data_IF_525400419702
#
_entry.id   IF_525400419702
#
_cell.length_a   1.000
_cell.length_b   1.000
_cell.length_c   1.000
_cell.angle_alpha   90.00
_cell.angle_beta   90.00
_cell.angle_gamma   90.00
#
_symmetry.space_group_name_H-M   'P 1'
#
loop_
_entity.id
_entity.type
_entity.pdbx_description
1 polymer ?
#
# COMPACT_ATOMS: atom_id res chain seq x y z
N UNK A 1 -41.20 2.45 -0.74
CA UNK A 1 -39.57 1.67 -0.86
C UNK A 1 -39.33 0.59 0.05
N UNK A 2 -39.28 -0.51 -0.30
CA UNK A 2 -38.94 -1.66 0.48
C UNK A 2 -37.15 -1.59 0.79
N UNK A 3 -37.53 -1.70 2.55
CA UNK A 3 -36.02 -1.98 2.46
C UNK A 3 -35.37 -3.07 1.96
N UNK A 4 -34.39 -3.36 1.74
CA UNK A 4 -33.40 -4.55 1.08
C UNK A 4 -33.12 -4.98 3.12
N UNK A 5 -33.32 -6.10 3.59
CA UNK A 5 -32.88 -6.89 4.29
C UNK A 5 -31.12 -6.97 4.63
N UNK A 6 -31.05 -6.91 5.37
CA UNK A 6 -29.13 -7.83 5.76
C UNK A 6 -29.29 -9.35 4.92
N UNK A 7 -29.99 -9.81 4.21
CA UNK A 7 -30.18 -11.29 3.93
C UNK A 7 -29.59 -10.75 2.03
N UNK A 8 -30.49 -9.93 2.08
CA UNK A 8 -30.13 -9.71 0.42
C UNK A 8 -28.94 -8.83 -0.03
N UNK A 9 -28.29 -8.09 1.04
CA UNK A 9 -27.21 -7.58 0.67
C UNK A 9 -25.86 -8.44 0.91
N UNK A 10 -26.36 -9.86 1.48
CA UNK A 10 -25.12 -11.03 1.19
C UNK A 10 -24.88 -12.09 0.04
N UNK A 11 -26.15 -11.88 -0.59
CA UNK A 11 -26.47 -12.59 -1.98
C UNK A 11 -25.69 -11.64 -3.22
N UNK A 12 -25.33 -10.73 -2.99
CA UNK A 12 -24.37 -9.73 -4.27
C UNK A 12 -22.64 -9.91 -4.03
N UNK A 13 -22.39 -10.55 -2.63
CA UNK A 13 -20.97 -9.99 -2.46
C UNK A 13 -20.11 -11.61 -2.55
N UNK A 14 -21.00 -12.61 -3.12
CA UNK A 14 -20.75 -14.27 -3.00
C UNK A 14 -19.98 -14.34 -4.24
N UNK A 15 -19.59 -13.57 -5.52
CA UNK A 15 -19.10 -13.79 -6.48
C UNK A 15 -17.74 -13.43 -7.29
N UNK A 16 -17.51 -12.69 -6.10
CA UNK A 16 -15.96 -11.91 -6.80
C UNK A 16 -15.01 -12.75 -5.46
N UNK A 17 -15.36 -13.08 -4.50
CA UNK A 17 -14.26 -13.78 -3.56
C UNK A 17 -13.65 -15.19 -3.72
N UNK A 18 -14.27 -16.28 -4.85
CA UNK A 18 -13.70 -17.16 -4.96
C UNK A 18 -12.79 -16.75 -5.91
N UNK A 19 -12.58 -15.75 -6.73
CA UNK A 19 -11.31 -15.64 -8.00
C UNK A 19 -10.16 -15.64 -7.57
N UNK A 20 -9.98 -14.87 -6.19
CA UNK A 20 -8.88 -14.17 -5.41
C UNK A 20 -8.17 -15.43 -4.91
N UNK A 21 -8.46 -16.21 -4.46
CA UNK A 21 -8.19 -17.70 -3.64
C UNK A 21 -8.11 -18.74 -4.46
N UNK A 22 -8.46 -18.51 -5.50
CA UNK A 22 -7.88 -19.93 -6.58
C UNK A 22 -6.85 -19.17 -7.86
N UNK A 23 -6.84 -17.79 -7.80
CA UNK A 23 -5.60 -16.95 -8.19
C UNK A 23 -4.76 -17.31 -7.68
N UNK A 24 -4.63 -17.44 -6.31
CA UNK A 24 -3.59 -17.81 -5.47
C UNK A 24 -3.02 -19.29 -5.30
N UNK A 25 -4.37 -20.09 -5.68
CA UNK A 25 -3.79 -21.64 -5.92
C UNK A 25 -3.43 -22.10 -7.26
N UNK A 26 -3.76 -21.28 -8.35
CA UNK A 26 -2.77 -21.84 -9.57
C UNK A 26 -1.72 -20.89 -9.87
N UNK A 27 -1.38 -19.68 -8.89
CA UNK A 27 -0.09 -19.33 -8.50
C UNK A 27 1.09 -19.86 -8.06
N UNK A 28 0.48 -21.17 -7.23
CA UNK A 28 1.66 -21.97 -6.70
C UNK A 28 2.33 -22.81 -7.32
N UNK A 29 2.23 -22.76 -8.52
CA UNK A 29 3.07 -23.22 -9.50
C UNK A 29 4.06 -22.61 -10.14
N UNK A 30 4.53 -20.94 -9.89
CA UNK A 30 5.34 -20.26 -10.32
C UNK A 30 5.85 -19.36 -8.51
N UNK A 31 7.24 -20.12 -8.29
CA UNK A 31 7.70 -19.16 -7.10
C UNK A 31 7.44 -17.82 -7.80
N UNK A 32 7.03 -16.91 -7.05
CA UNK A 32 7.10 -15.52 -6.92
C UNK A 32 8.92 -15.13 -7.51
N UNK A 33 8.82 -14.69 -8.93
CA UNK A 33 10.37 -14.07 -9.22
C UNK A 33 10.94 -13.35 -8.64
N UNK A 34 11.23 -12.76 -7.09
CA UNK A 34 12.03 -11.62 -6.69
C UNK A 34 13.13 -11.57 -7.25
N UNK A 35 13.14 -10.11 -7.86
CA UNK A 35 13.69 -9.15 -8.73
C UNK A 35 14.77 -8.35 -7.45
N UNK A 36 15.77 -8.03 -7.38
CA UNK A 36 16.40 -6.34 -6.63
C UNK A 36 17.12 -6.46 -7.74
N UNK A 37 16.90 -4.92 -8.18
CA UNK A 37 17.66 -4.02 -8.61
C UNK A 37 18.20 -2.48 -8.24
N UNK A 38 19.31 -2.49 -8.70
CA UNK A 38 20.23 -1.42 -7.87
C UNK A 38 19.07 0.07 -8.92
N UNK A 39 18.76 0.86 -7.46
CA UNK A 39 18.38 2.97 -8.03
C UNK A 39 19.32 3.31 -8.28
N UNK A 40 20.27 3.32 -7.62
CA UNK A 40 21.24 4.16 -6.97
C UNK A 40 22.49 3.03 -6.19
N UNK A 41 23.63 4.36 -5.72
CA UNK A 41 24.87 3.58 -5.31
C UNK A 41 24.52 2.07 -4.00
N UNK A 42 23.51 3.02 -3.55
CA UNK A 42 23.53 2.20 -2.03
C UNK A 42 22.14 1.74 -1.75
N UNK A 43 21.24 1.87 -3.02
CA UNK A 43 19.85 1.87 -2.88
C UNK A 43 19.38 0.54 -3.80
N UNK A 44 18.37 -0.29 -3.60
CA UNK A 44 17.89 -1.18 -4.54
C UNK A 44 16.24 -1.32 -4.18
N UNK A 45 15.54 -1.19 -5.44
CA UNK A 45 14.11 -2.00 -5.43
C UNK A 45 14.08 -3.48 -5.14
N UNK A 46 13.98 -4.20 -4.60
CA UNK A 46 13.07 -5.48 -4.45
C UNK A 46 11.54 -5.61 -4.34
N UNK A 47 11.42 -6.18 -5.64
CA UNK A 47 10.11 -6.38 -6.33
C UNK A 47 9.62 -8.05 -6.07
N UNK A 48 8.15 -8.33 -6.45
CA UNK A 48 7.99 -9.60 -6.18
C UNK A 48 7.30 -10.65 -5.30
N UNK A 49 7.75 -9.37 -3.89
CA UNK A 49 7.23 -9.98 -2.70
C UNK A 49 5.85 -9.80 -2.27
N UNK A 50 5.48 -9.27 -3.12
CA UNK A 50 3.77 -8.42 -2.32
C UNK A 50 4.06 -6.91 -2.64
N UNK A 51 4.38 -5.97 -1.88
CA UNK A 51 4.61 -4.80 -1.99
C UNK A 51 6.04 -4.41 -2.48
N UNK A 52 6.44 -3.50 -3.17
CA UNK A 52 7.41 -3.09 -2.96
C UNK A 52 8.36 -2.78 -2.25
N UNK A 53 9.99 -3.09 -1.78
CA UNK A 53 10.49 -2.87 -1.20
C UNK A 53 11.73 -1.93 -1.47
N UNK A 54 11.83 -0.99 -0.47
CA UNK A 54 13.36 -0.46 -0.66
C UNK A 54 14.43 -1.05 -0.21
N UNK A 55 15.17 -1.32 -0.36
CA UNK A 55 16.56 -1.91 0.74
C UNK A 55 18.13 -1.40 0.21
N UNK A 56 18.44 -0.23 1.47
CA UNK A 56 19.49 0.61 1.67
C UNK A 56 20.26 -0.51 2.60
N UNK A 57 22.05 -0.61 1.56
CA UNK A 57 23.01 -0.97 2.29
C UNK A 57 24.16 -0.05 3.14
N UNK A 58 24.54 -0.27 4.16
CA UNK A 58 25.11 1.04 5.00
C UNK A 58 26.06 0.28 5.85
N UNK A 59 27.64 0.41 5.70
CA UNK A 59 28.56 -0.10 6.87
C UNK A 59 28.25 -2.02 6.13
N UNK A 60 28.12 -2.40 7.25
CA UNK A 60 27.89 -4.30 7.36
C UNK A 60 26.48 -4.44 7.90
N UNK A 61 25.36 -3.78 7.38
CA UNK A 61 24.20 -3.92 7.65
C UNK A 61 22.97 -3.22 6.65
N UNK A 62 22.03 -3.71 6.71
CA UNK A 62 20.72 -3.42 5.71
C UNK A 62 19.60 -2.46 6.60
N UNK A 63 19.06 -1.78 5.29
CA UNK A 63 17.60 -1.16 5.69
C UNK A 63 17.29 -1.28 4.93
N UNK A 64 15.59 -1.84 5.08
CA UNK A 64 14.31 -1.82 4.67
C UNK A 64 13.35 -1.13 5.27
N UNK A 65 12.74 -0.70 3.36
CA UNK A 65 11.08 -0.28 3.62
C UNK A 65 10.11 -1.23 2.94
N UNK A 66 9.45 -1.49 3.67
CA UNK A 66 8.57 -2.83 4.26
C UNK A 66 9.27 -4.56 3.93
N UNK A 67 8.22 -5.26 3.93
CA UNK A 67 8.66 -6.84 4.00
C UNK A 67 7.98 -7.51 3.38
N UNK A 68 7.23 -6.97 2.47
CA UNK A 68 6.20 -7.85 1.27
C UNK A 68 5.29 -9.30 2.27
N UNK A 69 4.86 -10.18 1.50
CA UNK A 69 3.80 -11.07 2.11
C UNK A 69 4.95 -12.15 2.82
N UNK A 70 3.94 -12.55 3.80
CA UNK A 70 4.70 -13.64 4.88
C UNK A 70 5.23 -15.09 4.49
N UNK A 71 4.30 -15.21 3.12
CA UNK A 71 4.96 -16.85 2.66
C UNK A 71 6.24 -16.05 1.52
N UNK A 72 6.27 -15.31 1.49
CA UNK A 72 8.01 -14.71 0.72
C UNK A 72 9.06 -14.18 1.56
N UNK A 73 8.76 -13.98 3.00
CA UNK A 73 9.39 -13.55 3.89
C UNK A 73 11.20 -14.13 3.83
N UNK A 74 11.23 -15.81 4.01
CA UNK A 74 12.35 -16.16 3.45
C UNK A 74 13.17 -15.66 2.28
N UNK A 75 12.38 -15.91 1.33
CA UNK A 75 13.24 -15.67 0.22
C UNK A 75 13.23 -14.11 0.02
N UNK A 76 12.58 -13.45 0.37
CA UNK A 76 12.85 -11.74 0.24
C UNK A 76 13.67 -11.44 1.08
N UNK A 77 14.75 -12.08 2.28
CA UNK A 77 15.26 -11.85 3.17
C UNK A 77 16.85 -12.30 2.38
N UNK A 78 16.60 -13.38 2.18
CA UNK A 78 17.74 -13.87 1.24
C UNK A 78 18.03 -13.03 0.13
N UNK A 79 16.93 -12.45 -0.51
CA UNK A 79 17.10 -11.77 -1.99
C UNK A 79 17.81 -10.49 -1.56
N UNK A 80 17.55 -10.14 -0.53
CA UNK A 80 17.74 -8.37 0.21
C UNK A 80 19.25 -8.50 0.55
N UNK A 81 20.17 -9.56 0.76
CA UNK A 81 20.97 -9.83 0.95
C UNK A 81 22.04 -9.58 0.12
N UNK A 82 21.37 -10.09 -1.45
CA UNK A 82 22.47 -10.13 -2.27
C UNK A 82 22.77 -8.69 -2.85
N UNK A 83 22.23 -7.67 -1.84
CA UNK A 83 22.39 -5.65 -2.04
C UNK A 83 24.03 -5.65 -1.41
N UNK A 84 24.17 -6.48 0.17
CA UNK A 84 25.68 -6.04 0.52
C UNK A 84 25.27 -7.36 2.07
N UNK A 85 26.70 -7.25 2.73
CA UNK A 85 26.96 -7.83 4.17
C UNK A 85 26.03 -7.35 4.83
N UNK A 86 25.86 -8.43 6.02
CA UNK A 86 25.67 -8.10 7.30
C UNK A 86 24.10 -8.10 7.46
N UNK A 87 23.71 -7.69 8.60
CA UNK A 87 22.10 -8.26 8.83
C UNK A 87 21.32 -6.96 8.59
N UNK A 88 20.35 -7.74 8.32
CA UNK A 88 18.74 -6.68 8.30
C UNK A 88 18.80 -5.56 9.77
N UNK A 89 18.98 -4.77 9.84
CA UNK A 89 19.24 -3.86 11.00
C UNK A 89 17.68 -3.12 11.08
N UNK A 90 17.44 -2.66 9.95
CA UNK A 90 16.47 -1.37 10.32
C UNK A 90 15.46 -1.94 9.43
N UNK A 91 14.06 -1.43 10.40
CA UNK A 91 12.62 -2.20 8.84
C UNK A 91 12.08 -1.17 8.98
N UNK A 92 11.30 -0.22 8.31
CA UNK A 92 10.88 0.92 8.05
C UNK A 92 9.14 0.42 7.43
N UNK A 93 8.23 0.32 8.59
CA UNK A 93 6.70 0.13 7.66
C UNK A 93 5.86 0.98 7.47
N UNK A 94 5.72 1.37 5.87
CA UNK A 94 4.80 1.99 5.12
C UNK A 94 3.33 2.59 6.05
N UNK A 95 2.45 1.08 5.85
CA UNK A 95 1.21 0.80 6.60
C UNK A 95 0.87 -0.48 6.84
N UNK A 96 0.02 -1.36 7.75
CA UNK A 96 -0.28 -1.81 8.52
C UNK A 96 -0.68 -3.18 7.27
N UNK A 97 -0.86 -3.56 5.73
CA UNK A 97 -1.39 -4.76 5.35
C UNK A 97 0.10 -5.89 5.16
N UNK A 98 -0.62 -6.96 4.58
CA UNK A 98 -0.11 -8.52 4.94
C UNK A 98 1.40 -8.12 4.02
N UNK A 99 1.12 -7.39 2.73
CA UNK A 99 1.86 -7.53 1.64
C UNK A 99 2.93 -6.78 2.09
N UNK A 100 2.78 -5.81 3.19
CA UNK A 100 3.78 -5.04 3.64
C UNK A 100 4.93 -5.23 5.43
N UNK A 101 3.98 -5.72 5.84
CA UNK A 101 4.57 -6.36 7.16
C UNK A 101 4.84 -7.77 7.62
N UNK A 102 4.44 -8.46 6.33
CA UNK A 102 4.31 -10.23 6.22
C UNK A 102 5.65 -10.91 6.52
N UNK A 103 6.54 -10.08 6.33
CA UNK A 103 8.24 -10.75 7.12
C UNK A 103 8.40 -9.40 8.15
N UNK A 104 7.93 -8.88 8.65
CA UNK A 104 8.23 -8.66 10.26
C UNK A 104 8.30 -9.37 11.17
N UNK A 105 7.94 -10.57 11.34
CA UNK A 105 8.26 -11.35 12.01
C UNK A 105 9.26 -12.18 12.13
N UNK A 106 9.93 -12.60 11.07
CA UNK A 106 11.07 -13.05 10.61
C UNK A 106 12.24 -12.23 11.07
N UNK A 107 12.05 -10.63 10.48
CA UNK A 107 13.35 -9.67 10.48
C UNK A 107 13.48 -9.33 12.43
N UNK A 108 11.92 -9.38 12.65
CA UNK A 108 12.29 -8.87 14.21
C UNK A 108 12.56 -10.10 15.23
N UNK A 109 12.41 -11.49 15.26
CA UNK A 109 13.06 -12.47 15.64
C UNK A 109 14.53 -12.47 15.33
N UNK A 110 15.03 -12.08 13.86
CA UNK A 110 16.43 -12.11 13.71
C UNK A 110 17.22 -10.35 14.38
N UNK A 111 16.56 -9.92 15.14
CA UNK A 111 16.77 -8.66 15.79
C UNK A 111 16.68 -7.21 15.09
N UNK A 112 16.11 -7.09 14.12
CA UNK A 112 15.70 -5.76 13.30
C UNK A 112 14.89 -4.87 14.08
N UNK A 113 15.57 -3.97 14.00
CA UNK A 113 15.02 -2.68 14.93
C UNK A 113 13.42 -2.14 13.85
N UNK A 114 12.30 -2.21 14.58
CA UNK A 114 10.91 -2.38 13.41
C UNK A 114 10.45 -0.94 13.78
N UNK A 115 10.25 0.17 12.53
CA UNK A 115 9.89 1.67 12.95
C UNK A 115 8.31 1.40 12.11
N UNK A 116 7.71 2.28 12.76
CA UNK A 116 6.04 2.33 11.64
C UNK A 116 5.45 3.93 12.73
N UNK A 117 4.30 4.02 12.16
CA UNK A 117 3.54 4.91 12.85
C UNK A 117 2.90 4.15 13.72
N UNK A 118 2.30 5.11 15.00
CA UNK A 118 1.32 4.32 16.17
C UNK A 118 0.54 3.72 15.91
N UNK A 119 -0.36 4.24 14.35
CA UNK A 119 -1.75 3.48 13.95
C UNK A 119 -1.45 2.26 13.56
N UNK A 120 -0.42 2.14 12.92
CA UNK A 120 0.03 0.87 12.11
C UNK A 120 0.64 -0.25 13.22
N UNK A 121 1.15 0.16 14.62
CA UNK A 121 1.16 -0.55 15.82
C UNK A 121 -0.06 -1.01 16.58
N UNK A 122 -1.56 -0.05 16.32
CA UNK A 122 -2.70 -0.45 16.87
C UNK A 122 -3.24 -1.86 15.70
N UNK A 123 -3.23 -1.39 14.68
CA UNK A 123 -3.79 -2.24 14.05
C UNK A 123 -3.03 -3.73 13.91
N UNK A 124 -1.65 -3.86 13.90
CA UNK A 124 -1.16 -4.94 13.83
C UNK A 124 -1.26 -5.91 15.43
N UNK A 125 -2.15 -5.44 16.11
CA UNK A 125 -1.50 -5.55 17.47
C UNK A 125 -3.04 -6.10 18.15
N UNK A 126 -3.91 -6.16 16.65
CA UNK A 126 -5.35 -6.58 17.13
C UNK A 126 -5.31 -7.20 15.96
N UNK A 127 -6.94 -7.95 16.10
CA UNK A 127 -7.68 -8.51 15.14
C UNK A 127 -7.86 -7.68 14.16
N UNK A 128 -8.28 -7.29 13.15
CA UNK A 128 -8.52 -6.46 12.19
C UNK A 128 -9.63 -6.79 11.11
N UNK A 129 -10.80 -6.58 10.78
CA UNK A 129 -11.87 -7.02 9.94
C UNK A 129 -11.68 -5.90 8.48
N UNK A 130 -11.14 -6.52 7.73
CA UNK A 130 -11.14 -5.80 6.30
C UNK A 130 -12.27 -6.15 5.14
N UNK A 131 -13.17 -5.45 5.56
CA UNK A 131 -14.91 -5.26 5.44
C UNK A 131 -14.72 -5.40 3.44
N UNK A 132 -13.91 -4.97 2.55
CA UNK A 132 -13.82 -5.30 1.07
C UNK A 132 -13.45 -6.41 0.63
N UNK A 133 -12.21 -7.48 1.63
CA UNK A 133 -11.96 -9.05 1.43
C UNK A 133 -12.94 -10.01 2.11
N UNK A 134 -13.49 -9.01 3.14
CA UNK A 134 -14.74 -9.99 3.66
C UNK A 134 -13.88 -10.90 4.82
N UNK A 135 -12.33 -10.52 5.36
CA UNK A 135 -11.58 -11.29 5.95
C UNK A 135 -11.34 -11.18 7.69
N UNK A 136 -10.85 -11.49 8.39
CA UNK A 136 -10.35 -11.33 9.54
C UNK A 136 -8.63 -11.65 9.18
N UNK A 137 -8.06 -10.70 9.70
CA UNK A 137 -6.56 -10.21 9.91
C UNK A 137 -6.26 -10.26 11.18
N UNK A 138 -5.02 -11.50 11.13
CA UNK A 138 -4.81 -12.08 12.94
C UNK A 138 -3.77 -10.89 13.35
N UNK A 139 -3.64 -10.24 14.25
CA UNK A 139 -2.21 -9.37 14.60
C UNK A 139 -0.94 -10.43 14.53
N UNK A 140 -0.24 -9.34 14.49
CA UNK A 140 1.10 -10.36 14.18
C UNK A 140 2.08 -10.52 15.71
N UNK A 141 2.92 -11.39 15.70
CA UNK A 141 3.25 -11.83 16.75
C UNK A 141 4.23 -10.64 17.59
N UNK A 142 4.84 -10.68 18.94
CA UNK A 142 5.22 -10.10 19.50
C UNK A 142 6.62 -9.16 18.65
N UNK A 143 7.41 -10.09 18.14
CA UNK A 143 8.54 -10.13 17.32
C UNK A 143 8.40 -9.01 16.35
N UNK A 144 7.15 -9.57 15.39
CA UNK A 144 6.61 -8.33 14.62
C UNK A 144 6.43 -7.17 14.68
N UNK A 145 5.76 -6.77 15.72
CA UNK A 145 5.31 -5.65 15.96
C UNK A 145 6.57 -4.56 16.50
N UNK A 146 5.91 -3.39 15.41
CA UNK A 146 6.89 -2.12 16.28
C UNK A 146 7.35 -1.89 17.62
N UNK A 147 8.52 -1.72 17.80
CA UNK A 147 9.01 -1.44 18.78
C UNK A 147 9.62 0.31 19.09
N UNK A 148 9.69 0.76 17.61
CA UNK A 148 9.56 2.41 17.95
C UNK A 148 8.68 2.58 16.83
N UNK A 149 7.84 3.61 17.60
CA UNK A 149 6.82 4.29 16.70
C UNK A 149 7.24 5.87 16.90
N UNK A 150 6.39 6.80 16.32
CA UNK A 150 6.06 8.07 15.52
C UNK A 150 4.55 8.37 15.01
N UNK A 151 4.25 9.76 15.78
CA UNK A 151 3.32 10.51 15.25
C UNK A 151 3.48 11.05 14.23
N UNK A 152 4.27 11.75 14.25
CA UNK A 152 4.35 13.00 12.63
C UNK A 152 5.27 12.42 11.65
N UNK A 153 6.31 11.78 12.42
CA UNK A 153 7.50 11.37 11.60
C UNK A 153 9.04 11.34 12.14
N UNK A 154 9.86 10.98 11.51
CA UNK A 154 11.45 11.77 11.92
C UNK A 154 12.69 11.06 11.21
N UNK A 155 13.71 10.87 11.57
CA UNK A 155 14.89 10.90 10.38
C UNK A 155 16.03 10.06 11.24
N UNK A 156 16.60 9.47 10.38
CA UNK A 156 18.10 8.75 10.66
C UNK A 156 18.99 8.68 9.71
N UNK A 157 20.60 8.53 10.30
CA UNK A 157 21.50 8.57 9.42
C UNK A 157 21.98 7.23 9.01
N UNK A 158 22.22 6.66 8.44
CA UNK A 158 22.97 5.43 8.14
C UNK A 158 23.79 5.61 6.74
N UNK A 159 24.79 4.92 7.13
CA UNK A 159 25.94 4.78 6.01
C UNK A 159 26.12 6.29 5.08
N UNK A 160 25.86 7.59 5.66
CA UNK A 160 26.05 8.87 5.02
C UNK A 160 24.74 9.10 4.34
N UNK A 161 23.28 8.07 4.24
CA UNK A 161 22.42 8.63 3.87
C UNK A 161 21.56 8.72 4.71
N UNK A 162 20.77 10.23 4.79
CA UNK A 162 19.40 10.55 5.38
C UNK A 162 18.06 10.16 4.95
N UNK A 163 17.73 9.15 6.08
CA UNK A 163 16.46 8.76 5.88
C UNK A 163 15.43 9.70 6.72
N UNK A 164 14.71 10.35 5.78
CA UNK A 164 13.10 10.73 6.68
C UNK A 164 12.09 10.00 6.38
N UNK A 165 11.46 9.65 7.37
CA UNK A 165 10.30 9.46 7.75
C UNK A 165 8.92 10.23 7.61
N UNK A 166 7.96 10.45 7.30
CA UNK A 166 6.77 10.90 7.41
C UNK A 166 5.32 10.33 7.19
N UNK A 167 4.50 10.41 8.66
CA UNK A 167 3.18 10.20 9.01
C UNK A 167 2.42 11.33 7.22
N UNK A 168 1.57 10.39 6.91
CA UNK A 168 0.53 11.43 5.93
C UNK A 168 -0.81 11.44 6.59
N UNK A 169 -2.18 12.38 6.17
CA UNK A 169 -3.25 12.09 7.20
C UNK A 169 -4.14 10.59 6.29
N UNK A 170 -4.69 10.41 6.97
CA UNK A 170 -5.48 8.70 6.10
C UNK A 170 -6.16 9.10 4.96
N UNK A 171 -5.05 8.18 4.29
CA UNK A 171 -5.33 7.99 2.70
C UNK A 171 -6.00 6.71 2.64
N UNK A 172 -4.57 5.89 2.02
CA UNK A 172 -5.01 4.39 2.05
C UNK A 172 -5.41 3.26 3.38
N UNK A 173 -4.59 3.55 4.68
CA UNK A 173 -5.02 3.91 5.48
C UNK A 173 -4.69 4.91 6.44
N UNK A 174 -5.19 4.52 7.99
CA UNK A 174 -4.68 5.74 8.89
C UNK A 174 -3.36 5.81 9.66
N UNK A 175 -3.02 5.00 8.84
CA UNK A 175 -1.39 4.33 9.46
C UNK A 175 -0.07 4.91 8.47
N UNK A 176 -0.65 5.57 7.20
CA UNK A 176 0.53 5.33 5.91
C UNK A 176 1.61 6.43 6.43
N UNK A 177 2.80 6.22 5.89
CA UNK A 177 4.09 6.68 5.95
C UNK A 177 4.79 6.29 4.72
N UNK A 178 5.62 7.80 3.99
CA UNK A 178 6.43 7.62 3.44
C UNK A 178 7.71 7.82 4.24
N UNK A 179 9.06 7.46 3.03
CA UNK A 179 10.44 7.43 3.24
C UNK A 179 11.32 7.85 2.21
N UNK A 180 11.51 9.06 2.46
CA UNK A 180 12.26 9.63 2.07
C UNK A 180 14.37 9.45 1.85
N UNK A 181 14.83 9.09 0.57
CA UNK A 181 16.12 8.71 0.84
C UNK A 181 16.77 10.20 0.22
N UNK A 182 17.07 11.15 1.26
CA UNK A 182 17.55 12.30 0.64
C UNK A 182 18.34 12.74 -0.46
N UNK A 183 19.61 12.23 -0.19
CA UNK A 183 21.07 12.14 -0.82
C UNK A 183 20.98 10.95 -2.11
N UNK A 184 20.36 10.18 -2.05
CA UNK A 184 19.76 9.05 -3.08
C UNK A 184 18.85 9.62 -4.01
N UNK A 185 17.90 10.71 -3.73
CA UNK A 185 16.91 11.15 -4.10
C UNK A 185 15.73 9.80 -4.55
N UNK A 186 15.44 9.47 -3.72
CA UNK A 186 14.30 8.16 -3.96
C UNK A 186 13.49 8.84 -2.63
N UNK A 187 11.97 8.17 -3.44
CA UNK A 187 11.05 8.61 -2.62
C UNK A 187 9.94 7.01 -2.41
N UNK A 188 9.78 6.41 -1.23
CA UNK A 188 9.35 5.10 -1.06
C UNK A 188 7.48 5.65 -0.69
N UNK A 189 6.49 5.59 -1.41
CA UNK A 189 5.40 5.93 -0.79
C UNK A 189 4.52 5.14 -0.28
N UNK A 190 4.63 3.61 -0.51
CA UNK A 190 3.59 2.66 0.12
C UNK A 190 2.88 2.91 -0.78
N UNK A 191 1.47 2.17 -0.26
CA UNK A 191 0.33 2.50 -0.94
C UNK A 191 -0.65 3.70 -1.49
N UNK A 192 -0.11 4.32 -0.70
CA UNK A 192 -0.09 5.74 -1.47
C UNK A 192 0.25 6.47 -2.65
N UNK A 193 0.97 5.20 -3.55
CA UNK A 193 0.58 5.30 -5.04
C UNK A 193 0.71 4.11 -5.34
N UNK A 194 -0.27 4.14 -6.39
CA UNK A 194 0.07 2.30 -6.98
C UNK A 194 0.11 2.69 -8.43
N UNK A 195 1.00 2.59 -9.00
CA UNK A 195 1.92 3.19 -10.43
C UNK A 195 1.33 2.10 -11.46
N UNK A 196 0.29 2.74 -12.49
CA UNK A 196 -0.24 2.15 -13.59
C UNK A 196 -1.73 0.88 -13.39
N UNK A 197 -2.32 1.36 -11.85
CA UNK A 197 -3.30 0.64 -11.48
C UNK A 197 -4.32 1.25 -10.47
N UNK A 198 -5.55 0.80 -10.52
CA UNK A 198 -6.74 1.57 -9.60
C UNK A 198 -5.79 1.14 -8.29
N UNK A 199 -6.38 2.06 -7.15
CA UNK A 199 -5.42 1.73 -5.71
C UNK A 199 -6.76 1.09 -5.06
N UNK A 200 -6.44 0.33 -4.05
CA UNK A 200 -7.51 -0.40 -2.81
C UNK A 200 -7.23 0.69 -1.94
N UNK A 201 -8.32 0.85 -1.13
CA UNK A 201 -8.49 2.04 -0.10
C UNK A 201 -9.42 1.13 1.32
N UNK A 202 -8.30 0.70 1.81
CA UNK A 202 -8.93 0.75 3.15
C UNK A 202 -9.83 1.50 3.86
N UNK A 203 -11.36 1.22 3.98
CA UNK A 203 -12.18 2.09 4.66
C UNK A 203 -12.47 1.59 5.97
N UNK A 204 -12.06 0.51 5.81
CA UNK A 204 -11.76 -0.33 7.19
C UNK A 204 -10.54 0.08 8.26
N UNK A 205 -9.63 0.72 7.74
CA UNK A 205 -8.50 1.50 8.49
C UNK A 205 -8.91 2.66 8.01
N UNK A 206 -9.92 3.52 8.49
CA UNK A 206 -9.70 4.65 8.07
C UNK A 206 -9.33 5.75 6.92
N UNK A 207 -9.22 4.89 6.11
CA UNK A 207 -8.86 5.08 4.72
C UNK A 207 -10.03 6.19 4.00
N UNK A 208 -9.54 6.89 2.86
CA UNK A 208 -10.34 7.53 2.26
C UNK A 208 -9.93 8.35 0.79
N UNK A 209 -10.95 8.16 0.02
CA UNK A 209 -10.24 8.63 -1.74
C UNK A 209 -10.22 10.13 -1.72
N UNK A 210 -10.41 11.06 -0.84
CA UNK A 210 -10.73 12.21 -0.93
C UNK A 210 -8.95 12.53 0.03
N UNK A 211 -8.70 11.38 1.03
CA UNK A 211 -7.32 11.46 2.01
C UNK A 211 -6.20 10.85 0.48
N UNK A 212 -6.76 10.18 0.07
CA UNK A 212 -5.40 9.76 -0.95
C UNK A 212 -5.22 10.64 -1.98
N UNK A 213 -6.01 11.93 -2.74
CA UNK A 213 -6.16 12.94 -3.33
C UNK A 213 -4.83 14.01 -2.63
N UNK A 214 -5.55 14.03 -1.24
CA UNK A 214 -4.73 14.95 -0.51
C UNK A 214 -3.22 14.68 -0.24
N UNK A 215 -2.69 12.79 -0.06
CA UNK A 215 -1.57 12.91 0.47
C UNK A 215 -0.76 12.63 -0.86
N UNK A 216 -1.38 12.54 -2.20
CA UNK A 216 -0.61 12.78 -3.43
C UNK A 216 -0.05 13.93 -3.62
N UNK A 217 -1.34 15.18 -3.45
CA UNK A 217 -0.96 16.61 -3.48
C UNK A 217 0.45 16.98 -2.53
N UNK A 218 0.59 16.17 -1.49
CA UNK A 218 1.65 16.73 -0.70
C UNK A 218 2.68 15.93 -0.81
N UNK A 219 2.41 14.60 -1.81
CA UNK A 219 3.92 13.71 -1.92
C UNK A 219 4.35 14.69 -3.48
N UNK A 220 3.85 15.40 -3.76
CA UNK A 220 4.12 16.11 -4.99
C UNK A 220 4.73 17.22 -5.29
N UNK A 221 4.38 17.61 -3.93
CA UNK A 221 5.24 19.18 -3.31
C UNK A 221 6.56 18.40 -2.78
N UNK A 222 6.83 17.27 -2.15
CA UNK A 222 7.80 16.90 -1.26
C UNK A 222 9.07 16.30 -2.62
N UNK A 223 8.47 16.09 -3.79
CA UNK A 223 9.59 15.24 -4.68
C UNK A 223 10.06 16.02 -5.95
N UNK A 224 10.97 16.59 -6.51
CA UNK A 224 11.53 17.13 -8.00
C UNK A 224 11.32 16.18 -9.29
N UNK A 225 11.70 16.84 -9.61
CA UNK A 225 11.64 16.21 -12.04
C UNK A 225 12.38 14.81 -11.85
N UNK A 226 13.59 15.15 -10.94
CA UNK A 226 14.88 13.74 -10.93
C UNK A 226 14.09 13.01 -9.88
N UNK A 227 13.60 12.95 -9.07
CA UNK A 227 13.21 11.52 -7.94
C UNK A 227 12.61 10.37 -8.29
N UNK A 228 13.32 9.53 -8.16
CA UNK A 228 13.06 8.15 -8.60
C UNK A 228 11.77 7.55 -7.15
N UNK A 229 11.00 7.17 -7.55
CA UNK A 229 9.30 7.20 -6.69
C UNK A 229 9.19 6.11 -6.77
N UNK A 230 9.06 4.59 -5.68
CA UNK A 230 8.72 3.25 -5.48
C UNK A 230 7.64 3.86 -4.84
N UNK A 231 6.58 3.20 -5.95
CA UNK A 231 4.97 2.94 -5.31
C UNK A 231 5.21 1.55 -4.57
N UNK A 232 3.91 1.72 -3.32
CA UNK A 232 3.60 0.12 -3.07
C UNK A 232 3.81 -0.66 -4.06
N UNK A 233 3.02 -0.95 -5.30
CA UNK A 233 2.72 -1.74 -6.48
C UNK A 233 2.89 -0.99 -7.81
N UNK A 234 3.35 -1.58 -8.29
CA UNK A 234 3.80 -1.29 -10.52
C UNK A 234 5.43 -0.84 -10.11
N UNK A 235 5.76 -0.59 -11.20
CA UNK A 235 6.85 -0.08 -11.50
C UNK A 235 7.08 1.01 -11.03
N UNK A 236 9.06 1.62 -10.92
CA UNK A 236 9.41 2.83 -10.64
C UNK A 236 8.13 3.40 -11.46
N UNK A 237 7.86 4.75 -10.39
CA UNK A 237 6.79 6.02 -11.28
C UNK A 237 8.35 7.71 -10.91
N UNK A 238 7.62 8.47 -11.54
CA UNK A 238 7.80 9.55 -11.83
C UNK A 238 6.63 10.61 -11.29
N UNK A 239 7.52 11.96 -10.98
CA UNK A 239 6.27 12.89 -10.36
C UNK A 239 5.32 13.04 -11.04
N UNK A 240 5.73 13.29 -12.45
CA UNK A 240 4.59 13.47 -13.45
C UNK A 240 3.31 12.27 -13.38
N UNK A 241 3.86 10.59 -12.83
CA UNK A 241 3.21 9.14 -12.80
C UNK A 241 2.35 9.93 -11.76
N UNK A 242 3.03 10.19 -10.74
CA UNK A 242 2.27 10.69 -9.25
C UNK A 242 1.29 11.38 -9.90
N UNK A 243 1.76 12.75 -10.78
CA UNK A 243 0.38 13.50 -11.15
C UNK A 243 -0.82 13.38 -11.69
N UNK A 244 -0.45 12.27 -12.68
CA UNK A 244 -1.35 11.54 -13.27
C UNK A 244 -2.45 10.90 -12.19
N UNK A 245 -1.82 10.07 -11.56
CA UNK A 245 -2.73 9.31 -10.57
C UNK A 245 -3.58 10.23 -9.56
N UNK A 246 -2.91 11.03 -9.07
CA UNK A 246 -3.69 12.01 -8.39
C UNK A 246 -4.78 13.14 -9.37
N UNK A 247 -4.48 13.26 -10.39
CA UNK A 247 -5.61 13.69 -11.33
C UNK A 247 -6.58 12.95 -12.17
N UNK A 248 -6.09 11.34 -11.97
CA UNK A 248 -7.09 10.62 -11.75
C UNK A 248 -8.23 10.28 -10.66
N UNK A 249 -7.64 10.31 -9.72
CA UNK A 249 -8.24 10.19 -8.31
C UNK A 249 -9.49 11.41 -8.15
N UNK A 250 -8.67 12.31 -8.25
CA UNK A 250 -9.61 13.53 -8.07
C UNK A 250 -10.75 13.66 -9.09
N UNK A 251 -10.66 13.33 -10.56
CA UNK A 251 -11.70 13.46 -11.20
C UNK A 251 -12.88 11.94 -10.80
N UNK A 252 -12.16 10.68 -10.74
CA UNK A 252 -12.74 9.86 -10.58
C UNK A 252 -14.04 10.07 -9.25
N UNK A 253 -13.04 10.24 -7.81
CA UNK A 253 -13.87 11.08 -7.16
C UNK A 253 -15.16 12.37 -7.06
N UNK A 254 -15.04 13.05 -7.87
CA UNK A 254 -15.99 13.84 -8.20
C UNK A 254 -16.83 13.39 -9.01
N UNK A 255 -16.58 12.66 -9.86
CA UNK A 255 -17.78 11.78 -10.94
C UNK A 255 -18.38 11.04 -9.68
N UNK A 256 -18.24 10.07 -9.59
CA UNK A 256 -18.58 9.49 -8.53
C UNK A 256 -19.37 9.91 -7.03
N UNK A 257 -18.90 11.03 -6.55
CA UNK A 257 -19.57 11.91 -5.71
C UNK A 257 -20.88 12.84 -6.05
N UNK A 258 -21.10 12.99 -7.64
CA UNK A 258 -21.84 13.57 -8.28
C UNK A 258 -23.27 12.70 -8.47
N UNK A 259 -22.68 11.39 -8.84
CA UNK A 259 -23.49 10.17 -8.98
C UNK A 259 -24.27 9.75 -7.83
N UNK A 260 -23.37 9.71 -6.49
CA UNK A 260 -24.40 9.10 -5.08
C UNK A 260 -25.05 10.32 -4.68
N UNK A 261 -24.43 11.49 -4.83
CA UNK A 261 -25.32 12.65 -4.07
C UNK A 261 -26.76 13.12 -4.67
N UNK A 262 -26.80 12.33 -6.47
CA UNK A 262 -28.07 12.67 -7.17
C UNK A 262 -28.87 11.15 -7.00
N UNK A 263 -28.56 10.56 -5.82
CA UNK A 263 -29.30 9.33 -5.07
C UNK A 263 -29.19 8.14 -6.14
N UNK A 264 -28.37 8.07 -7.15
CA UNK A 264 -27.92 6.99 -8.06
C UNK A 264 -27.81 5.67 -7.38
N UNK A 265 -27.88 4.38 -7.81
CA UNK A 265 -27.84 3.57 -7.26
C UNK A 265 -26.62 2.58 -7.61
N UNK A 266 -25.76 1.69 -6.51
CA UNK A 266 -24.53 1.38 -7.01
C UNK A 266 -24.61 0.76 -8.32
N UNK A 267 -25.60 0.17 -9.05
CA UNK A 267 -25.80 -0.09 -10.46
C UNK A 267 -25.84 0.80 -11.34
N UNK A 268 -26.32 1.62 -11.17
CA UNK A 268 -26.53 3.10 -12.20
C UNK A 268 -25.33 3.84 -12.11
N UNK A 269 -24.30 3.66 -10.78
CA UNK A 269 -22.77 4.45 -10.52
C UNK A 269 -21.87 3.53 -11.79
N UNK A 270 -22.13 2.32 -11.42
CA UNK A 270 -21.00 1.37 -11.96
C UNK A 270 -21.06 1.76 -13.40
N UNK A 271 -22.66 1.56 -14.33
CA UNK A 271 -23.55 1.48 -15.60
C UNK A 271 -22.79 2.96 -16.18
N UNK A 272 -22.81 3.81 -15.51
CA UNK A 272 -22.51 5.33 -15.24
C UNK A 272 -20.60 4.99 -16.11
N UNK A 273 -19.81 4.26 -16.02
CA UNK A 273 -18.84 4.14 -15.68
C UNK A 273 -17.73 5.38 -15.80
N UNK A 274 -17.73 5.44 -14.48
CA UNK A 274 -16.80 6.87 -14.07
C UNK A 274 -15.28 6.84 -14.64
N UNK A 275 -14.93 5.71 -14.22
CA UNK A 275 -13.60 5.92 -14.87
C UNK A 275 -13.08 5.62 -16.55
N UNK A 276 -14.02 5.12 -16.75
CA UNK A 276 -13.57 5.16 -18.50
C UNK A 276 -12.37 5.73 -19.11
N UNK A 277 -12.51 7.18 -19.02
CA UNK A 277 -10.75 7.92 -19.92
C UNK A 277 -9.59 7.54 -19.15
N UNK A 278 -9.85 6.79 -18.26
CA UNK A 278 -8.62 5.88 -17.01
C UNK A 278 -8.46 4.75 -17.08
N UNK A 279 -9.35 3.63 -17.65
CA UNK A 279 -9.15 2.49 -17.77
C UNK A 279 -7.99 1.64 -18.62
N UNK A 280 -7.74 2.50 -19.64
CA UNK A 280 -6.26 2.15 -20.72
C UNK A 280 -5.21 1.94 -19.74
N UNK A 281 -4.77 2.84 -18.80
CA UNK A 281 -3.66 3.07 -18.22
C UNK A 281 -3.97 2.58 -16.53
N UNK A 282 -5.20 2.21 -15.89
CA UNK A 282 -5.24 2.38 -14.47
C UNK A 282 -6.14 0.95 -14.46
N UNK A 283 -6.36 0.07 -15.41
CA UNK A 283 -7.83 -0.51 -15.31
C UNK A 283 -6.96 -2.42 -15.30
N UNK A 284 -6.10 -2.38 -15.60
CA UNK A 284 -5.37 -3.56 -15.91
C UNK A 284 -4.54 -4.26 -14.53
N UNK A 285 -4.78 -4.12 -13.68
CA UNK A 285 -4.31 -3.99 -11.94
C UNK A 285 -5.21 -5.41 -11.33
N UNK A 286 -5.39 -5.15 -9.93
CA UNK A 286 -5.83 -5.79 -9.24
C UNK A 286 -7.15 -5.66 -9.32
N UNK A 287 -7.84 -4.34 -8.74
CA UNK A 287 -8.83 -3.43 -8.75
C UNK A 287 -9.30 -3.37 -10.48
N UNK A 288 -10.45 -4.22 -11.08
CA UNK A 288 -10.95 -3.61 -11.87
C UNK A 288 -12.00 -2.30 -12.40
N UNK A 289 -11.81 -1.90 -13.19
CA UNK A 289 -12.62 -0.23 -13.16
C UNK A 289 -14.02 -0.67 -12.13
N UNK A 290 -14.66 -1.15 -12.55
CA UNK A 290 -16.14 -1.44 -11.52
C UNK A 290 -15.99 -1.88 -10.32
N UNK A 291 -15.08 -2.33 -10.27
CA UNK A 291 -14.81 -2.85 -8.74
C UNK A 291 -14.01 -2.00 -7.91
N UNK A 292 -13.31 -1.29 -8.28
CA UNK A 292 -12.96 0.42 -7.89
C UNK A 292 -14.11 1.14 -7.84
N UNK A 293 -14.72 1.12 -8.85
CA UNK A 293 -16.06 2.23 -8.58
C UNK A 293 -16.92 1.90 -7.45
N UNK A 294 -17.38 0.65 -7.07
CA UNK A 294 -18.27 -0.26 -6.02
C UNK A 294 -17.26 0.14 -4.59
N UNK A 295 -15.69 0.00 -5.10
CA UNK A 295 -14.94 0.47 -3.61
C UNK A 295 -15.36 1.88 -3.24
N UNK A 296 -15.46 2.79 -4.19
CA UNK A 296 -15.50 4.40 -3.86
C UNK A 296 -17.24 4.91 -3.61
N UNK A 297 -18.35 3.81 -4.06
CA UNK A 297 -19.46 3.28 -3.71
C UNK A 297 -19.92 3.74 -2.48
N UNK A 298 -19.05 2.69 -1.78
CA UNK A 298 -19.35 1.92 -0.98
C UNK A 298 -19.00 2.90 0.51
N UNK A 299 -16.87 3.09 -0.11
CA UNK A 299 -16.98 4.36 1.05
C UNK A 299 -17.80 5.72 1.50
N UNK A 300 -18.32 6.25 -0.08
CA UNK A 300 -19.52 7.34 0.44
C UNK A 300 -20.18 7.09 1.05
N UNK A 301 -21.54 5.87 1.07
CA UNK A 301 -22.28 5.21 1.75
C UNK A 301 -22.38 4.59 2.74
N UNK A 302 -21.37 4.17 2.92
CA UNK A 302 -21.30 3.89 4.70
C UNK A 302 -21.49 5.18 5.16
N UNK A 303 -22.61 5.02 6.84
CA UNK A 303 -22.56 5.81 7.73
C UNK A 303 -20.91 5.34 8.43
N UNK A 304 -20.06 6.64 8.71
CA UNK A 304 -19.25 7.31 9.33
C UNK A 304 -19.76 7.21 10.66
N UNK A 305 -19.77 5.59 11.86
CA UNK A 305 -20.25 5.63 13.05
C UNK A 305 -19.86 6.26 13.95
#
# INVERSE_FOLDING_TARGET
>A
MKRLTRRELFQFVSSAAPAFWMASRAAAQNEPTLKLEPLADKLSLLSGAGGNIAVLRFGEGLLLVDSGLPQTAEAMEHQAHTAGPGSIAILINTHCHFDHVGGNERLGRAGARIIAHENLLKRVSTTQHNTFMNRDIAPLDLAGRPKTTFTDGGSLEQGGEKIVYRHLPPAHTDGDATVHFVNENVYHTGDLLFNGMYPFIDYSADGSIEGMVAAADLMIQAVDGKTKIIPGHGPLATRDDLRAFRDMLATVNDRVSKLVTAGQTLDQVVAAEPTKPYDDKFGNGFLKPADFVRMLYSGKTAKRG
#
